data_IF_021015372382
#
_entry.id   IF_021015372382
#
_cell.length_a   1.000
_cell.length_b   1.000
_cell.length_c   1.000
_cell.angle_alpha   90.00
_cell.angle_beta   90.00
_cell.angle_gamma   90.00
#
_symmetry.space_group_name_H-M   'P 1'
#
loop_
_entity.id
_entity.type
_entity.pdbx_description
1 polymer ?
#
# COMPACT_ATOMS: atom_id res chain seq x y z
N UNK A 1 1.09 15.72 -19.09
CA UNK A 1 1.67 16.67 -18.35
C UNK A 1 2.04 15.51 -17.11
N UNK A 2 1.30 14.38 -16.73
CA UNK A 2 1.86 13.67 -15.47
C UNK A 2 3.40 13.06 -15.81
N UNK A 3 3.64 12.16 -16.83
CA UNK A 3 4.47 11.46 -17.52
C UNK A 3 5.74 12.50 -17.85
N UNK A 4 5.89 13.65 -18.12
CA UNK A 4 7.08 14.88 -17.97
C UNK A 4 7.31 15.26 -16.46
N UNK A 5 6.70 14.82 -15.81
CA UNK A 5 6.94 15.32 -13.96
C UNK A 5 7.98 14.05 -13.49
N UNK A 6 7.51 13.15 -13.93
CA UNK A 6 7.76 11.18 -13.93
C UNK A 6 9.31 11.63 -14.28
N UNK A 7 9.28 11.90 -15.52
CA UNK A 7 11.09 12.08 -15.85
C UNK A 7 11.73 13.04 -15.17
N UNK A 8 11.51 14.37 -14.89
CA UNK A 8 12.22 14.93 -13.99
C UNK A 8 12.25 14.41 -12.83
N UNK A 9 11.99 13.99 -12.48
CA UNK A 9 11.77 13.82 -10.96
C UNK A 9 13.11 12.53 -11.44
N UNK A 10 12.93 11.64 -11.84
CA UNK A 10 14.32 10.79 -12.11
C UNK A 10 15.50 11.67 -12.60
N UNK A 11 15.23 12.41 -12.99
CA UNK A 11 16.46 12.79 -13.43
C UNK A 11 17.37 13.93 -12.69
N UNK A 12 16.25 14.31 -11.57
CA UNK A 12 16.60 15.10 -10.62
C UNK A 12 17.99 14.23 -9.12
N UNK A 13 17.00 12.32 -9.47
CA UNK A 13 17.49 11.59 -8.70
C UNK A 13 18.65 11.08 -9.48
N UNK A 14 18.60 11.05 -11.01
CA UNK A 14 19.60 10.70 -11.58
C UNK A 14 21.29 11.56 -11.35
N UNK A 15 20.43 12.91 -11.73
CA UNK A 15 21.76 13.92 -11.43
C UNK A 15 22.49 14.08 -10.06
N UNK A 16 21.38 13.76 -8.77
CA UNK A 16 22.14 13.83 -7.64
C UNK A 16 22.52 12.45 -6.79
N UNK A 17 22.88 11.32 -7.86
CA UNK A 17 23.10 10.16 -7.76
C UNK A 17 24.65 10.41 -8.56
N UNK A 18 24.65 10.98 -9.93
CA UNK A 18 25.62 11.69 -10.48
C UNK A 18 26.68 12.53 -9.98
N UNK A 19 26.20 13.45 -8.99
CA UNK A 19 27.17 14.62 -8.67
C UNK A 19 27.84 14.08 -7.10
N UNK A 20 26.71 12.79 -6.73
CA UNK A 20 28.12 11.78 -5.80
C UNK A 20 28.89 11.33 -6.47
N UNK A 21 29.16 11.06 -7.55
CA UNK A 21 30.13 10.12 -7.60
C UNK A 21 31.47 10.98 -8.45
N UNK A 22 31.93 11.82 -8.52
CA UNK A 22 32.55 12.69 -8.56
C UNK A 22 33.98 12.39 -7.01
N UNK A 23 33.45 12.39 -5.69
CA UNK A 23 35.04 12.26 -5.09
C UNK A 23 35.46 11.29 -4.35
N UNK A 24 35.52 10.18 -4.89
CA UNK A 24 35.98 8.79 -4.62
C UNK A 24 36.29 7.91 -5.61
N UNK A 25 37.23 7.54 -5.95
CA UNK A 25 37.59 6.48 -7.02
C UNK A 25 37.42 4.98 -7.17
N UNK A 26 36.26 4.85 -5.56
CA UNK A 26 36.25 3.58 -5.20
C UNK A 26 34.94 3.46 -5.12
N UNK A 27 34.13 2.23 -6.24
CA UNK A 27 32.91 1.90 -6.78
C UNK A 27 32.06 1.10 -5.17
N UNK A 28 31.69 1.99 -4.58
CA UNK A 28 31.26 1.29 -3.28
C UNK A 28 29.52 0.54 -3.79
N UNK A 29 29.23 0.44 -4.86
CA UNK A 29 27.76 -0.26 -5.17
C UNK A 29 27.39 -1.51 -5.28
N UNK A 30 28.73 -2.65 -4.75
CA UNK A 30 29.06 -3.74 -5.14
C UNK A 30 28.81 -4.18 -3.33
N UNK A 31 29.53 -3.60 -2.57
CA UNK A 31 29.33 -3.81 -1.45
C UNK A 31 27.79 -3.72 -0.66
N UNK A 32 27.80 -1.89 -1.37
CA UNK A 32 26.28 -1.54 -0.57
C UNK A 32 25.07 -2.55 -1.33
N UNK A 33 25.13 -3.23 -2.53
CA UNK A 33 24.24 -4.25 -2.83
C UNK A 33 24.38 -5.66 -2.52
N UNK A 34 25.14 -6.12 -1.90
CA UNK A 34 25.52 -7.38 -1.16
C UNK A 34 24.68 -7.10 0.21
N UNK A 35 25.36 -6.18 0.78
CA UNK A 35 24.42 -5.59 2.72
C UNK A 35 23.20 -5.22 2.59
N UNK A 36 22.45 -5.03 1.28
CA UNK A 36 21.25 -5.14 1.06
C UNK A 36 20.74 -3.36 1.36
N UNK A 37 21.94 -2.83 1.89
CA UNK A 37 22.20 -1.39 2.30
C UNK A 37 21.26 -0.77 1.24
N UNK A 38 22.14 -0.81 -0.10
CA UNK A 38 21.32 0.32 -1.34
C UNK A 38 20.04 0.43 -1.67
N UNK A 39 19.33 -1.21 -0.84
CA UNK A 39 17.44 -1.11 -1.27
C UNK A 39 16.77 -0.25 -0.34
N UNK A 40 17.31 -0.02 0.89
CA UNK A 40 17.11 1.00 1.94
C UNK A 40 17.43 2.20 1.63
N UNK A 41 18.21 2.60 1.16
CA UNK A 41 19.23 3.82 0.66
C UNK A 41 18.31 3.93 -0.77
N UNK A 42 17.90 3.12 -1.47
CA UNK A 42 16.91 3.85 -2.45
C UNK A 42 15.43 3.80 -2.66
N UNK A 43 14.90 3.04 -1.30
CA UNK A 43 13.35 3.07 -0.84
C UNK A 43 13.55 4.56 -0.14
N UNK A 44 13.87 4.75 0.83
CA UNK A 44 14.16 6.41 1.65
C UNK A 44 14.31 7.27 0.69
N UNK A 45 15.22 7.22 -0.50
CA UNK A 45 15.31 8.29 -1.77
C UNK A 45 14.17 7.93 -2.24
N UNK A 46 13.53 7.20 -2.98
CA UNK A 46 11.92 7.07 -3.21
C UNK A 46 10.76 8.09 -2.53
N UNK A 47 10.73 7.47 -1.61
CA UNK A 47 9.95 8.59 -0.18
C UNK A 47 9.99 9.62 -0.65
N UNK A 48 11.59 10.27 -0.05
CA UNK A 48 11.66 11.97 -0.36
C UNK A 48 11.64 12.63 -1.98
N UNK A 49 11.79 11.98 -3.20
CA UNK A 49 11.44 12.54 -4.29
C UNK A 49 9.55 12.71 -3.90
N UNK A 50 9.12 11.20 -3.73
CA UNK A 50 7.49 11.21 -3.79
C UNK A 50 6.86 12.15 -3.11
N UNK A 51 7.56 12.91 -2.27
CA UNK A 51 7.03 13.82 -1.29
C UNK A 51 7.71 15.04 -1.42
N UNK A 52 8.66 15.55 -2.21
CA UNK A 52 9.48 16.73 -2.24
C UNK A 52 8.51 17.87 -2.70
N UNK A 53 7.87 18.03 -3.19
CA UNK A 53 6.31 19.00 -4.08
C UNK A 53 6.03 19.16 -2.32
N UNK A 54 5.89 18.28 -1.05
CA UNK A 54 4.93 18.59 -0.21
C UNK A 54 6.08 19.18 0.41
N UNK A 55 7.34 18.99 0.47
CA UNK A 55 8.49 19.58 1.57
C UNK A 55 8.73 21.21 1.06
N UNK A 56 9.25 21.20 -0.72
CA UNK A 56 9.12 22.78 -1.14
C UNK A 56 8.34 23.69 -0.96
N UNK A 57 6.62 22.79 -1.13
CA UNK A 57 5.87 24.02 -0.57
C UNK A 57 5.63 24.10 0.94
N UNK A 58 6.33 23.84 1.81
CA UNK A 58 6.12 23.72 3.08
C UNK A 58 5.11 23.76 3.94
N UNK A 59 4.24 22.73 2.99
CA UNK A 59 2.81 21.84 3.14
C UNK A 59 2.93 21.05 4.39
N UNK A 60 3.45 21.24 5.28
CA UNK A 60 3.35 20.98 6.91
C UNK A 60 1.78 20.15 6.83
N UNK A 61 1.48 19.40 6.72
CA UNK A 61 0.14 19.08 7.14
C UNK A 61 0.41 19.20 8.48
N UNK A 62 -0.86 20.71 8.85
CA UNK A 62 -0.78 20.83 10.54
C UNK A 62 -0.53 19.77 11.39
N UNK A 63 0.40 20.35 12.77
CA UNK A 63 -0.04 19.48 13.69
C UNK A 63 -1.10 18.81 14.06
N UNK A 64 -2.53 19.45 14.00
CA UNK A 64 -3.45 18.60 13.88
C UNK A 64 -3.63 17.68 13.08
N UNK A 65 -3.43 17.51 11.81
CA UNK A 65 -3.47 16.71 10.76
C UNK A 65 -2.68 15.54 11.00
N UNK A 66 -1.52 15.68 11.84
CA UNK A 66 -0.50 14.62 11.71
C UNK A 66 -0.94 14.13 13.01
N UNK A 67 -1.69 14.81 14.41
CA UNK A 67 -1.78 13.95 15.49
C UNK A 67 -3.59 13.60 15.08
N UNK A 68 -4.15 13.83 14.26
CA UNK A 68 -5.21 14.02 13.95
C UNK A 68 -5.12 12.17 13.08
N UNK A 69 -3.93 11.91 12.09
CA UNK A 69 -3.19 11.02 11.73
C UNK A 69 -2.41 9.85 12.08
N UNK A 70 -2.39 10.07 13.57
CA UNK A 70 -1.54 9.53 14.28
C UNK A 70 -3.32 8.90 15.48
N UNK A 71 -3.43 9.36 16.60
CA UNK A 71 -4.98 9.49 16.45
C UNK A 71 -5.70 8.51 15.82
N UNK A 72 -6.16 8.79 14.94
CA UNK A 72 -6.80 7.43 13.57
C UNK A 72 -6.25 6.45 13.48
N UNK A 73 -4.55 6.31 13.45
CA UNK A 73 -4.01 5.09 13.83
C UNK A 73 -4.02 4.52 14.32
N UNK A 74 -4.51 5.30 16.08
CA UNK A 74 -4.67 4.27 17.28
C UNK A 74 -6.51 4.30 17.60
N UNK A 75 -6.80 4.92 17.16
CA UNK A 75 -8.29 5.05 17.18
C UNK A 75 -9.30 3.85 16.27
N UNK A 76 -8.94 3.93 14.87
CA UNK A 76 -9.25 3.38 14.06
C UNK A 76 -7.97 2.60 13.00
N UNK A 77 -6.94 2.55 13.59
CA UNK A 77 -6.17 1.38 12.89
C UNK A 77 -6.33 -0.17 13.22
N UNK A 78 -7.04 -0.03 14.17
CA UNK A 78 -7.59 -1.94 14.44
C UNK A 78 -8.73 -2.16 13.48
N UNK A 79 -9.43 -0.84 12.63
CA UNK A 79 -10.16 -1.59 11.72
C UNK A 79 -9.94 -1.16 10.00
N UNK A 80 -8.74 -0.44 9.96
CA UNK A 80 -8.78 0.44 8.99
C UNK A 80 -6.91 -0.42 8.25
N UNK A 81 -6.43 -0.33 9.47
CA UNK A 81 -4.56 -0.62 8.90
C UNK A 81 -4.58 -2.33 9.25
N UNK A 82 -5.66 -3.10 9.42
CA UNK A 82 -5.78 -4.86 9.21
C UNK A 82 -5.73 -5.11 7.73
N UNK A 83 -5.96 -4.39 6.75
CA UNK A 83 -6.63 -5.05 5.54
C UNK A 83 -5.60 -4.10 4.43
N UNK A 84 -4.94 -4.51 3.63
CA UNK A 84 -3.95 -4.19 2.74
C UNK A 84 -4.83 -2.93 1.81
N UNK A 85 -3.88 -2.41 1.16
CA UNK A 85 -4.39 -1.15 0.28
C UNK A 85 -5.94 -1.87 -0.95
N UNK A 86 -7.19 -1.38 -0.76
CA UNK A 86 -8.41 -1.92 -1.27
C UNK A 86 -9.20 -2.85 -0.69
N UNK A 87 -8.92 -3.30 0.71
CA UNK A 87 -9.76 -3.56 1.47
C UNK A 87 -11.01 -3.62 2.28
N UNK A 88 -11.14 -2.40 2.44
CA UNK A 88 -12.44 -1.11 2.64
C UNK A 88 -13.21 -1.39 1.23
N UNK A 89 -13.27 -1.47 0.52
CA UNK A 89 -14.05 -1.70 -1.05
C UNK A 89 -14.33 -3.31 -1.13
N UNK A 90 -13.36 -4.11 -0.34
CA UNK A 90 -13.68 -5.43 -0.75
C UNK A 90 -14.73 -6.27 0.32
N UNK A 91 -14.44 -5.27 1.58
CA UNK A 91 -15.73 -5.48 2.58
C UNK A 91 -17.03 -4.64 2.35
N UNK A 92 -16.95 -3.29 1.96
CA UNK A 92 -17.91 -3.34 1.26
C UNK A 92 -18.97 -4.19 0.26
N UNK A 93 -18.46 -4.54 -0.66
CA UNK A 93 -18.85 -5.17 -1.64
C UNK A 93 -19.19 -6.53 -0.90
N UNK A 94 -18.29 -7.37 -0.23
CA UNK A 94 -18.43 -8.41 0.36
C UNK A 94 -20.12 -8.07 1.55
N UNK A 95 -20.15 -6.90 2.19
CA UNK A 95 -21.51 -6.91 2.65
C UNK A 95 -22.81 -6.79 1.84
N UNK A 96 -22.55 -6.25 0.89
CA UNK A 96 -23.89 -6.24 -0.18
C UNK A 96 -24.05 -7.58 -1.04
N UNK A 97 -22.95 -8.33 -1.06
CA UNK A 97 -23.22 -10.47 -1.76
C UNK A 97 -23.90 -10.49 -0.49
N UNK A 98 -23.40 -11.03 0.55
CA UNK A 98 -24.04 -11.54 1.70
C UNK A 98 -24.79 -11.02 2.21
N UNK A 99 -25.64 -9.80 1.35
CA UNK A 99 -26.99 -9.49 1.91
C UNK A 99 -28.07 -9.72 1.02
N UNK A 100 -27.65 -9.62 0.11
CA UNK A 100 -28.37 -9.97 -1.43
C UNK A 100 -28.24 -11.69 -1.51
N UNK A 101 -27.55 -11.87 -1.49
CA UNK A 101 -27.49 -14.07 -1.84
C UNK A 101 -27.90 -14.57 -0.24
N UNK A 102 -27.25 -14.53 0.90
CA UNK A 102 -27.00 -15.34 1.80
C UNK A 102 -25.36 -15.92 1.65
N UNK A 103 -25.15 -16.47 1.35
CA UNK A 103 -24.07 -17.41 0.68
C UNK A 103 -22.89 -16.64 -0.24
N UNK A 104 -22.21 -15.85 0.60
CA UNK A 104 -21.39 -14.98 0.49
C UNK A 104 -19.94 -15.89 0.02
N UNK A 105 -19.80 -16.67 1.14
CA UNK A 105 -18.46 -17.25 1.12
C UNK A 105 -18.82 -18.31 0.21
N UNK A 106 -19.87 -18.88 -0.34
CA UNK A 106 -20.04 -19.75 -1.60
C UNK A 106 -19.86 -19.57 -2.97
N UNK A 107 -20.58 -18.18 -2.88
CA UNK A 107 -20.55 -17.66 -4.14
C UNK A 107 -19.18 -16.69 -4.35
N UNK A 108 -18.01 -16.41 -3.96
CA UNK A 108 -16.91 -15.81 -4.04
C UNK A 108 -15.77 -16.62 -4.07
N UNK A 109 -16.32 -18.14 -2.87
CA UNK A 109 -15.37 -19.64 -3.58
C UNK A 109 -15.43 -19.90 -4.81
N UNK A 110 -16.79 -19.91 -5.51
CA UNK A 110 -16.88 -20.74 -6.67
C UNK A 110 -16.96 -19.37 -7.62
N UNK A 111 -16.81 -17.69 -7.73
CA UNK A 111 -15.87 -16.98 -8.74
C UNK A 111 -14.40 -17.15 -8.53
N UNK A 112 -13.85 -17.33 -7.69
CA UNK A 112 -12.05 -17.24 -7.40
C UNK A 112 -11.83 -18.77 -7.89
N UNK A 113 -11.95 -19.90 -7.54
CA UNK A 113 -12.17 -20.53 -7.69
C UNK A 113 -12.16 -21.56 -8.92
N UNK A 114 -13.52 -21.30 -9.79
CA UNK A 114 -14.35 -22.28 -10.16
C UNK A 114 -14.97 -23.44 -10.04
N UNK A 115 -14.97 -23.54 -8.73
CA UNK A 115 -15.16 -25.05 -7.64
C UNK A 115 -16.47 -24.91 -7.05
N UNK A 116 -17.30 -25.71 -6.57
CA UNK A 116 -17.80 -25.31 -5.42
C UNK A 116 -17.55 -25.48 -4.30
N UNK A 117 -17.33 -25.14 -3.38
CA UNK A 117 -16.74 -25.09 -1.87
C UNK A 117 -17.51 -26.66 -1.09
N UNK A 118 -16.87 -26.92 -0.18
CA UNK A 118 -17.09 -27.85 0.67
C UNK A 118 -18.44 -27.83 1.30
N UNK A 119 -18.83 -29.06 2.07
CA UNK A 119 -19.76 -29.23 2.56
C UNK A 119 -20.21 -28.23 3.33
N UNK A 120 -18.72 -28.16 4.72
CA UNK A 120 -18.99 -27.63 5.89
C UNK A 120 -19.29 -25.78 5.14
N UNK A 121 -18.45 -25.02 4.21
CA UNK A 121 -18.94 -23.76 4.11
C UNK A 121 -20.73 -23.57 3.96
N UNK A 122 -20.91 -24.26 2.86
CA UNK A 122 -22.59 -24.27 2.85
C UNK A 122 -23.11 -24.83 3.97
N UNK A 123 -22.78 -25.40 4.56
CA UNK A 123 -23.73 -25.98 5.66
C UNK A 123 -23.88 -24.76 7.17
N UNK A 124 -23.00 -24.30 7.08
CA UNK A 124 -22.24 -22.78 7.86
C UNK A 124 -23.73 -21.84 7.88
N UNK A 125 -23.86 -21.64 6.11
CA UNK A 125 -24.27 -20.46 5.83
C UNK A 125 -26.17 -20.24 5.42
N UNK A 126 -26.53 -21.64 5.49
CA UNK A 126 -27.57 -22.61 6.02
C UNK A 126 -27.84 -22.41 6.54
N UNK A 127 -27.28 -22.54 7.87
CA UNK A 127 -27.78 -21.94 9.35
C UNK A 127 -27.53 -20.74 9.85
N UNK A 128 -27.04 -19.89 9.06
CA UNK A 128 -27.45 -18.04 9.08
C UNK A 128 -28.53 -18.06 8.77
N UNK A 129 -29.10 -18.64 7.49
CA UNK A 129 -30.27 -18.33 6.88
C UNK A 129 -31.42 -18.27 7.67
N UNK A 130 -31.17 -19.47 8.87
CA UNK A 130 -32.73 -20.18 9.57
C UNK A 130 -32.53 -19.36 11.19
N UNK A 131 -31.82 -18.45 10.97
CA UNK A 131 -31.26 -17.45 11.69
C UNK A 131 -32.24 -16.43 11.70
#
# INVERSE_FOLDING_TARGET
MLHTMCLEITRIVLILFAAFREKNDKNWIPDLLESGLLYKIMNVVSNLADNSKSLLFSANNNCVEQFHSIVTKFMGGKRVNFCLRRSYLARCSGAVISHNSGSFMSRVHKSMCNTSPGNFVKSTERRREND
#
